data_IF_355115296189
#
_entry.id   IF_355115296189
#
_cell.length_a   1.000
_cell.length_b   1.000
_cell.length_c   1.000
_cell.angle_alpha   90.00
_cell.angle_beta   90.00
_cell.angle_gamma   90.00
#
_symmetry.space_group_name_H-M   'P 1'
#
loop_
_entity.id
_entity.type
_entity.pdbx_description
1 polymer ?
#
# COMPACT_ATOMS: atom_id res chain seq x y z
N UNK A 1 -72.64 4.15 12.10
CA UNK A 1 -71.54 4.97 12.86
C UNK A 1 -70.39 4.02 13.61
N UNK A 2 -70.05 2.97 13.57
CA UNK A 2 -69.14 2.33 14.38
C UNK A 2 -68.13 2.25 14.09
N UNK A 3 -66.76 2.15 14.31
CA UNK A 3 -65.51 2.14 13.91
C UNK A 3 -64.96 2.68 12.85
N UNK A 4 -65.27 4.06 12.28
CA UNK A 4 -64.28 4.57 10.81
C UNK A 4 -62.84 4.71 11.49
N UNK A 5 -62.87 5.30 12.73
CA UNK A 5 -61.52 5.26 13.62
C UNK A 5 -60.87 4.03 13.89
N UNK A 6 -61.15 2.84 14.43
CA UNK A 6 -60.43 1.70 14.84
C UNK A 6 -59.80 1.23 13.29
N UNK A 7 -60.41 1.29 12.28
CA UNK A 7 -59.92 1.34 10.56
C UNK A 7 -58.78 1.98 10.38
N UNK A 8 -59.06 3.34 10.59
CA UNK A 8 -57.85 4.43 10.20
C UNK A 8 -57.06 3.93 10.68
N UNK A 9 -56.80 4.01 12.19
CA UNK A 9 -55.71 3.43 13.18
C UNK A 9 -55.09 1.87 12.90
N UNK A 10 -55.52 1.48 12.32
CA UNK A 10 -55.20 0.13 11.80
C UNK A 10 -54.54 0.15 10.77
N UNK A 11 -54.57 1.33 9.37
CA UNK A 11 -54.08 1.28 8.34
C UNK A 11 -52.73 2.07 8.51
N UNK A 12 -53.19 3.06 9.88
CA UNK A 12 -52.05 4.05 9.76
C UNK A 12 -50.68 3.03 10.82
N UNK A 13 -51.15 2.11 11.39
CA UNK A 13 -50.03 1.14 12.27
C UNK A 13 -49.37 0.32 11.10
N UNK A 14 -50.02 0.01 10.35
CA UNK A 14 -49.44 -0.56 9.17
C UNK A 14 -48.45 -0.05 8.48
N UNK A 15 -48.89 1.27 8.03
CA UNK A 15 -48.37 2.30 7.25
C UNK A 15 -46.64 2.72 7.97
N UNK A 16 -46.51 3.02 9.48
CA UNK A 16 -45.79 2.99 10.27
C UNK A 16 -44.75 1.74 10.53
N UNK A 17 -45.38 0.49 10.26
CA UNK A 17 -44.72 -0.37 10.28
C UNK A 17 -43.78 -0.68 8.64
N UNK A 18 -44.17 -0.07 8.35
CA UNK A 18 -44.00 -0.10 6.51
C UNK A 18 -42.17 0.69 6.44
N UNK A 19 -42.90 2.15 6.95
CA UNK A 19 -42.07 3.27 6.82
C UNK A 19 -40.98 2.68 8.03
N UNK A 20 -41.02 2.26 9.14
CA UNK A 20 -39.59 1.81 9.82
C UNK A 20 -39.17 0.90 9.34
N UNK A 21 -39.77 -0.84 8.70
CA UNK A 21 -38.84 -1.36 8.02
C UNK A 21 -38.03 -0.83 7.00
N UNK A 22 -38.62 0.13 6.23
CA UNK A 22 -38.20 0.87 4.82
C UNK A 22 -36.51 1.42 5.41
N UNK A 23 -36.86 2.37 6.61
CA UNK A 23 -35.48 3.06 7.58
C UNK A 23 -34.34 2.30 7.81
N UNK A 24 -35.35 0.93 8.64
CA UNK A 24 -34.14 -0.41 9.17
C UNK A 24 -33.27 -0.97 7.97
N UNK A 25 -33.77 -1.28 6.87
CA UNK A 25 -33.29 -1.49 5.33
C UNK A 25 -32.47 -0.21 4.91
N UNK A 26 -32.72 1.06 4.76
CA UNK A 26 -31.65 2.07 4.70
C UNK A 26 -30.41 2.01 5.44
N UNK A 27 -30.62 2.17 6.33
CA UNK A 27 -30.05 2.37 7.99
C UNK A 27 -28.82 0.64 7.58
N UNK A 28 -29.27 -0.43 7.49
CA UNK A 28 -28.37 -1.45 7.39
C UNK A 28 -27.85 -1.42 5.65
N UNK A 29 -27.99 -0.91 4.94
CA UNK A 29 -27.79 -0.85 3.15
C UNK A 29 -26.52 0.42 3.85
N UNK A 30 -26.75 1.08 4.05
CA UNK A 30 -26.10 2.57 4.80
C UNK A 30 -24.60 1.86 5.26
N UNK A 31 -25.04 0.88 6.43
CA UNK A 31 -23.65 0.55 7.73
C UNK A 31 -22.81 -0.48 6.67
N UNK A 32 -23.78 -1.20 5.82
CA UNK A 32 -22.76 -2.45 5.07
C UNK A 32 -21.76 -2.16 4.22
N UNK A 33 -22.79 -0.69 3.46
CA UNK A 33 -21.96 0.20 2.27
C UNK A 33 -20.83 0.84 2.92
N UNK A 34 -20.50 1.37 4.22
CA UNK A 34 -19.41 2.34 5.02
C UNK A 34 -18.71 0.81 5.47
N UNK A 35 -19.26 -0.28 5.86
CA UNK A 35 -18.30 -0.86 6.36
C UNK A 35 -17.34 -1.53 5.04
N UNK A 36 -18.01 -2.13 4.05
CA UNK A 36 -17.17 -2.43 2.68
C UNK A 36 -16.44 -1.73 2.23
N UNK A 37 -16.84 -0.27 2.03
CA UNK A 37 -15.88 0.70 1.73
C UNK A 37 -14.52 0.79 2.27
N UNK A 38 -15.08 0.83 3.82
CA UNK A 38 -13.85 1.07 4.82
C UNK A 38 -12.56 -0.31 4.38
N UNK A 39 -13.54 -1.42 4.66
CA UNK A 39 -12.92 -2.66 4.80
C UNK A 39 -11.74 -2.62 2.82
N UNK A 40 -11.97 -2.44 2.05
CA UNK A 40 -12.01 -2.32 0.74
C UNK A 40 -10.49 -1.66 0.44
N UNK A 41 -11.02 -0.09 1.41
CA UNK A 41 -10.00 0.65 0.91
C UNK A 41 -8.92 0.39 2.04
N UNK A 42 -8.91 -0.08 3.52
CA UNK A 42 -7.84 -0.44 3.94
C UNK A 42 -7.61 -2.06 3.13
N UNK A 43 -7.77 -2.54 2.71
CA UNK A 43 -7.31 -3.13 1.73
C UNK A 43 -6.18 -3.32 0.88
N UNK A 44 -6.66 -2.66 0.12
CA UNK A 44 -6.00 -1.92 -0.93
C UNK A 44 -5.06 -1.01 -0.67
N UNK A 45 -4.95 -0.12 0.50
CA UNK A 45 -3.84 0.87 0.62
C UNK A 45 -2.69 -0.20 1.40
N UNK A 46 -2.90 -1.37 2.53
CA UNK A 46 -2.42 -1.84 2.73
C UNK A 46 -1.46 -3.14 1.48
N UNK A 47 -2.15 -3.59 0.50
CA UNK A 47 -1.27 -3.93 -0.21
C UNK A 47 -0.73 -3.24 -1.21
N UNK A 48 -1.17 -2.02 -1.54
CA UNK A 48 -0.61 -1.20 -2.57
C UNK A 48 1.00 -0.72 -1.80
N UNK A 49 0.56 -0.47 -0.16
CA UNK A 49 1.79 0.24 0.41
C UNK A 49 2.99 -0.92 0.85
N UNK A 50 2.54 -2.19 0.46
CA UNK A 50 4.02 -3.53 0.70
C UNK A 50 4.60 -3.55 -0.58
N UNK A 51 3.23 -3.63 -1.65
CA UNK A 51 4.08 -3.56 -2.77
C UNK A 51 4.92 -2.81 -3.38
N UNK A 52 4.49 -1.65 -3.00
CA UNK A 52 5.81 -0.52 -3.35
C UNK A 52 7.07 -0.60 -2.37
N UNK A 53 6.50 -0.57 -0.97
CA UNK A 53 7.70 -0.75 0.28
C UNK A 53 8.42 -1.95 -0.31
N UNK A 54 7.94 -2.74 -0.73
CA UNK A 54 9.00 -4.19 -0.97
C UNK A 54 9.59 -3.85 -2.41
N UNK A 55 9.11 -3.27 -3.61
CA UNK A 55 9.83 -2.93 -4.87
C UNK A 55 10.85 -1.75 -4.63
N UNK A 56 10.68 -1.01 -3.46
CA UNK A 56 11.81 0.51 -3.51
C UNK A 56 12.82 -0.28 -2.46
N UNK A 57 12.38 -0.98 -1.28
CA UNK A 57 13.68 -1.93 -0.92
C UNK A 57 14.43 -2.67 -1.65
N UNK A 58 13.68 -3.56 -2.94
CA UNK A 58 14.90 -4.46 -3.19
C UNK A 58 15.48 -3.68 -4.24
N UNK A 59 15.01 -2.71 -5.10
CA UNK A 59 15.89 -2.10 -6.30
C UNK A 59 16.86 -1.75 -5.07
N UNK A 60 16.84 -0.39 -4.36
CA UNK A 60 17.65 -0.18 -3.17
C UNK A 60 18.70 -0.59 -2.65
N UNK A 61 18.04 -1.89 -2.13
CA UNK A 61 19.25 -3.25 -1.78
C UNK A 61 20.42 -3.41 -3.11
N UNK A 62 19.75 -3.85 -3.99
CA UNK A 62 20.51 -3.63 -5.09
C UNK A 62 21.58 -2.95 -5.22
N UNK A 63 21.16 -2.01 -5.75
CA UNK A 63 22.04 -0.79 -6.11
C UNK A 63 23.02 -0.44 -4.87
N UNK A 64 22.95 -0.68 -3.74
CA UNK A 64 23.46 0.04 -2.65
C UNK A 64 24.72 -1.62 -2.92
N UNK A 65 24.37 -3.14 -3.33
CA UNK A 65 24.94 -4.11 -3.18
C UNK A 65 25.83 -3.98 -4.27
N UNK A 66 25.88 -4.01 -5.58
CA UNK A 66 26.46 -3.55 -6.52
C UNK A 66 27.03 -2.74 -6.34
N UNK A 67 27.22 -1.20 -5.38
CA UNK A 67 28.17 -0.27 -5.22
C UNK A 67 29.03 -1.02 -4.27
N UNK A 68 28.52 -1.51 -3.38
CA UNK A 68 29.30 -2.26 -2.15
C UNK A 68 30.54 -2.97 -2.74
N UNK A 69 30.09 -3.80 -4.13
CA UNK A 69 30.51 -4.54 -4.10
C UNK A 69 31.45 -4.28 -5.44
N UNK A 70 31.49 -3.38 -6.04
CA UNK A 70 32.62 -2.51 -7.06
C UNK A 70 33.55 -1.83 -5.83
N UNK A 71 33.02 -1.26 -5.02
CA UNK A 71 34.19 -0.75 -3.85
C UNK A 71 34.92 -2.12 -3.68
N UNK A 72 34.48 -3.08 -2.92
CA UNK A 72 35.25 -4.16 -2.75
C UNK A 72 36.44 -5.01 -3.60
N UNK A 73 36.03 -5.28 -4.73
CA UNK A 73 36.71 -5.21 -5.83
C UNK A 73 37.96 -4.05 -6.06
N UNK A 74 37.75 -3.06 -6.52
CA UNK A 74 39.13 -2.07 -6.37
C UNK A 74 39.88 -1.93 -5.26
N UNK A 75 39.28 -1.90 -3.85
CA UNK A 75 39.97 -2.30 -2.75
C UNK A 75 40.83 -3.57 -2.93
N UNK A 76 40.38 -4.78 -3.51
CA UNK A 76 41.04 -5.47 -3.90
C UNK A 76 42.26 -5.55 -4.54
N UNK A 77 41.73 -5.23 -5.71
CA UNK A 77 42.59 -4.98 -6.74
C UNK A 77 43.69 -3.68 -6.66
N UNK A 78 43.49 -2.85 -5.77
CA UNK A 78 44.50 -1.99 -5.13
C UNK A 78 45.80 -2.87 -4.71
N UNK A 79 44.99 -3.53 -3.44
CA UNK A 79 46.06 -4.65 -2.71
C UNK A 79 46.91 -5.00 -3.43
N UNK A 80 46.39 -6.06 -4.21
CA UNK A 80 46.86 -6.96 -5.14
C UNK A 80 48.33 -5.80 -6.28
N UNK A 81 48.07 -4.82 -6.08
CA UNK A 81 49.14 -3.62 -6.80
C UNK A 81 48.68 -3.67 -8.43
N UNK A 82 47.93 -3.70 -8.45
CA UNK A 82 47.54 -3.13 -9.87
C UNK A 82 47.02 -1.90 -10.10
N UNK A 83 47.71 -1.26 -11.24
CA UNK A 83 47.71 0.57 -11.81
C UNK A 83 45.94 0.66 -11.56
N UNK A 84 46.01 2.09 -11.53
CA UNK A 84 44.96 2.71 -11.32
C UNK A 84 44.16 2.46 -12.75
N UNK A 85 44.59 2.50 -13.71
CA UNK A 85 43.86 2.71 -14.85
C UNK A 85 43.44 1.13 -15.40
N UNK A 86 43.70 0.27 -15.24
CA UNK A 86 43.31 -1.56 -14.63
C UNK A 86 42.08 -1.11 -13.73
N UNK A 87 42.29 -0.74 -12.60
CA UNK A 87 41.19 -0.54 -12.16
C UNK A 87 39.85 0.13 -12.27
N UNK A 88 40.15 0.94 -13.11
CA UNK A 88 39.36 2.15 -13.49
C UNK A 88 38.60 1.38 -14.42
N UNK A 89 39.12 0.55 -15.19
CA UNK A 89 38.51 -0.51 -16.49
C UNK A 89 37.98 -1.28 -15.62
N UNK A 90 38.33 -1.96 -14.87
CA UNK A 90 37.01 -3.11 -14.46
C UNK A 90 36.06 -2.99 -13.53
N UNK A 91 36.17 -1.68 -12.98
CA UNK A 91 35.44 -1.43 -11.79
C UNK A 91 34.08 0.19 -12.00
N UNK A 92 34.95 0.79 -13.40
CA UNK A 92 33.91 1.72 -13.82
C UNK A 92 33.99 2.90 -12.58
N UNK A 93 34.76 3.15 -11.50
CA UNK A 93 34.99 4.08 -10.47
C UNK A 93 35.79 4.86 -11.48
N UNK A 94 35.63 6.55 -10.86
CA UNK A 94 36.67 7.25 -11.44
C UNK A 94 38.11 7.03 -10.72
N UNK A 95 38.61 7.80 -11.06
CA UNK A 95 40.38 8.04 -10.56
C UNK A 95 39.91 8.72 -9.37
N UNK A 96 39.64 9.67 -8.75
CA UNK A 96 39.49 10.20 -7.49
C UNK A 96 38.76 8.92 -6.44
N UNK A 97 37.94 8.73 -6.64
CA UNK A 97 37.35 7.50 -5.88
C UNK A 97 38.32 6.25 -5.80
N UNK A 98 38.52 6.10 -6.67
CA UNK A 98 39.69 4.50 -6.24
C UNK A 98 41.19 5.20 -5.94
N UNK A 99 41.94 6.48 -6.10
CA UNK A 99 42.81 7.03 -4.99
C UNK A 99 42.10 7.00 -3.92
N UNK A 100 40.43 7.54 -3.40
CA UNK A 100 40.32 7.71 -1.88
C UNK A 100 39.82 6.21 -0.96
N UNK A 101 39.85 5.18 -1.45
CA UNK A 101 39.92 3.69 -1.68
C UNK A 101 41.20 3.04 -0.49
#
# INVERSE_FOLDING_TARGET
YMDNKSYEASILSTQEFELQWQIEQIEEAQMRGVQQGIQQGIQQGIQQGREEGREEGIQQGREEGIQQNTIAIARSCKQQGLDTETIMAITQLSREDIEAL
#
